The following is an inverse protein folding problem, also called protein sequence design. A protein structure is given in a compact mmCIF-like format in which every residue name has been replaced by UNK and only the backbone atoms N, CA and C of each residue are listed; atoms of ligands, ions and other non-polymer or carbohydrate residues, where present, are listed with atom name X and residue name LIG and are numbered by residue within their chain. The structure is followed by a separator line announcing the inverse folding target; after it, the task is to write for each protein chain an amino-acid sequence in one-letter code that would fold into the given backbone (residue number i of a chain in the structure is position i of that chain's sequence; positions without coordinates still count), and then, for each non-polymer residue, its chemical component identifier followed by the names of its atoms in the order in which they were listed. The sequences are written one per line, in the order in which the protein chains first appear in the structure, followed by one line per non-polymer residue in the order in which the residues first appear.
data_IF_524692634298
#
_entry.id   IF_524692634298
#
_cell.length_a   1.000
_cell.length_b   1.000
_cell.length_c   1.000
_cell.angle_alpha   90.00
_cell.angle_beta   90.00
_cell.angle_gamma   90.00
#
_symmetry.space_group_name_H-M   'P 1'
#
loop_
_entity.id
_entity.type
_entity.pdbx_description
1 polymer ?
#
# COMPACT_ATOMS: atom_id res chain seq x y z
N UNK A 1 41.70 7.23 -28.78
CA UNK A 1 40.36 7.07 -28.37
C UNK A 1 40.09 6.77 -26.50
N UNK A 2 41.27 6.98 -25.94
CA UNK A 2 41.47 7.23 -24.33
C UNK A 2 40.76 8.48 -23.90
N UNK A 3 40.86 9.13 -24.56
CA UNK A 3 40.43 10.76 -23.84
C UNK A 3 38.63 10.88 -24.28
N UNK A 4 38.24 10.15 -24.94
CA UNK A 4 36.67 10.41 -25.13
C UNK A 4 35.86 9.33 -24.08
N UNK A 5 36.74 8.49 -23.61
CA UNK A 5 36.08 7.43 -22.84
C UNK A 5 35.94 8.14 -21.40
N UNK A 6 37.26 8.71 -21.09
CA UNK A 6 37.17 9.35 -19.23
C UNK A 6 36.09 10.70 -19.67
N UNK A 7 36.06 11.17 -20.46
CA UNK A 7 34.57 12.68 -20.48
C UNK A 7 33.68 12.12 -20.62
N UNK A 8 33.03 10.73 -21.13
CA UNK A 8 31.85 10.43 -20.67
C UNK A 8 31.69 9.78 -19.53
N UNK A 9 32.32 8.98 -18.67
CA UNK A 9 32.63 8.39 -17.28
C UNK A 9 32.45 9.27 -16.39
N UNK A 10 32.93 10.91 -16.05
CA UNK A 10 32.95 12.10 -16.00
C UNK A 10 31.90 12.64 -15.57
N UNK A 11 30.94 12.93 -17.46
CA UNK A 11 29.73 13.42 -17.24
C UNK A 11 28.46 12.46 -16.53
N UNK A 12 28.97 11.11 -16.91
CA UNK A 12 27.82 10.14 -15.93
C UNK A 12 27.87 10.30 -14.85
N UNK A 13 29.28 10.52 -13.85
CA UNK A 13 29.23 10.35 -12.68
C UNK A 13 28.74 12.39 -12.15
N UNK A 14 28.62 12.85 -12.94
CA UNK A 14 28.37 14.44 -12.57
C UNK A 14 26.52 14.42 -12.38
N UNK A 15 26.26 13.82 -13.10
CA UNK A 15 24.41 13.31 -13.37
C UNK A 15 24.38 12.70 -12.47
N UNK A 16 24.73 11.57 -11.71
CA UNK A 16 24.42 10.63 -10.87
C UNK A 16 24.32 11.45 -9.73
N UNK A 17 25.33 12.47 -9.32
CA UNK A 17 25.55 13.57 -8.51
C UNK A 17 24.07 14.60 -8.16
N UNK A 18 23.97 14.99 -9.09
CA UNK A 18 22.84 16.20 -8.90
C UNK A 18 21.86 15.56 -8.52
N UNK A 19 21.32 14.09 -7.98
CA UNK A 19 19.73 13.65 -7.66
C UNK A 19 19.64 13.87 -6.09
N UNK A 20 20.74 14.20 -5.92
CA UNK A 20 21.02 14.38 -4.15
C UNK A 20 20.35 15.87 -3.49
N UNK A 21 20.12 16.44 -4.38
CA UNK A 21 19.72 18.28 -3.24
C UNK A 21 18.39 18.77 -3.45
N UNK A 22 17.39 17.56 -3.93
CA UNK A 22 15.86 17.82 -3.18
C UNK A 22 15.61 17.31 -1.58
N UNK A 23 16.74 17.59 -0.65
CA UNK A 23 16.54 17.67 0.73
C UNK A 23 15.43 18.50 1.15
N UNK A 24 14.51 19.04 0.53
CA UNK A 24 13.64 20.34 0.98
C UNK A 24 12.24 19.38 1.41
N UNK A 25 12.30 18.13 1.89
CA UNK A 25 10.43 17.68 1.93
C UNK A 25 9.80 18.09 3.03
N UNK A 26 8.46 18.04 3.07
CA UNK A 26 7.75 18.57 3.79
C UNK A 26 7.53 17.57 4.94
N UNK A 27 7.33 17.81 6.63
CA UNK A 27 7.82 16.87 7.39
C UNK A 27 6.40 17.07 8.04
N UNK A 28 5.74 15.56 8.54
CA UNK A 28 4.80 15.25 8.76
C UNK A 28 4.46 15.94 9.81
N UNK A 29 5.38 15.76 11.14
CA UNK A 29 5.60 16.57 12.11
C UNK A 29 5.18 17.97 12.35
N UNK A 30 5.49 19.14 11.03
CA UNK A 30 5.22 20.53 10.95
C UNK A 30 3.47 20.19 10.58
N UNK A 31 3.08 19.46 9.69
CA UNK A 31 2.02 19.63 9.15
C UNK A 31 0.65 20.20 10.40
N UNK A 32 -0.62 20.83 10.44
CA UNK A 32 -1.47 20.81 10.76
C UNK A 32 -2.61 19.84 10.91
N UNK A 33 -3.40 19.47 12.17
CA UNK A 33 -4.12 18.54 11.69
C UNK A 33 -5.73 19.36 11.74
N UNK A 34 -5.94 19.54 10.47
CA UNK A 34 -7.24 20.90 10.27
C UNK A 34 -8.66 19.59 9.65
N UNK A 35 -8.28 19.05 8.86
CA UNK A 35 -9.44 17.89 7.96
C UNK A 35 -9.57 16.86 9.11
N UNK A 36 -10.91 16.39 9.62
CA UNK A 36 -11.78 15.70 9.94
C UNK A 36 -12.22 14.51 8.73
N UNK A 37 -11.61 13.44 9.01
CA UNK A 37 -11.85 11.85 8.12
C UNK A 37 -12.32 10.99 8.85
N UNK A 38 -13.70 10.40 8.03
CA UNK A 38 -14.16 9.09 8.57
C UNK A 38 -14.38 8.23 7.81
N UNK A 39 -14.31 6.94 8.00
CA UNK A 39 -14.23 5.88 7.13
C UNK A 39 -15.08 5.19 7.73
N UNK A 40 -16.16 4.38 6.84
CA UNK A 40 -17.11 3.60 7.05
C UNK A 40 -17.24 2.30 5.88
N UNK A 41 -16.52 1.21 6.42
CA UNK A 41 -16.51 0.39 5.36
C UNK A 41 -18.44 -0.26 5.06
N UNK A 42 -18.66 -0.74 3.93
CA UNK A 42 -19.71 -1.16 3.75
C UNK A 42 -19.29 -2.39 3.07
N UNK A 43 -19.72 -3.58 3.98
CA UNK A 43 -19.48 -4.80 3.27
C UNK A 43 -21.10 -5.17 2.24
N UNK A 44 -19.99 -5.98 1.42
CA UNK A 44 -20.80 -6.45 0.25
C UNK A 44 -21.79 -7.08 0.77
N UNK A 45 -22.88 -7.45 0.24
CA UNK A 45 -23.80 -8.06 0.87
C UNK A 45 -23.57 -9.71 -0.36
N UNK A 46 -22.26 -10.16 0.80
CA UNK A 46 -22.05 -11.35 -0.23
C UNK A 46 -21.92 -12.74 1.00
N UNK A 47 -22.58 -13.15 0.77
CA UNK A 47 -23.10 -14.41 1.00
C UNK A 47 -22.11 -16.13 0.85
N UNK A 48 -21.57 -16.27 1.76
CA UNK A 48 -20.62 -17.71 1.60
C UNK A 48 -19.15 -17.72 1.66
N UNK A 49 -18.55 -17.69 2.59
CA UNK A 49 -17.69 -18.65 3.44
C UNK A 49 -17.01 -18.72 4.61
N UNK A 50 -18.10 -19.22 5.97
CA UNK A 50 -17.55 -19.63 7.23
C UNK A 50 -16.83 -21.11 6.74
N UNK A 51 -15.48 -20.91 6.24
CA UNK A 51 -14.43 -22.11 6.91
C UNK A 51 -13.40 -22.20 7.51
N UNK A 52 -13.27 -22.10 8.12
CA UNK A 52 -11.59 -22.78 8.68
C UNK A 52 -10.43 -22.21 8.72
N UNK A 53 -10.40 -21.02 9.44
CA UNK A 53 -9.08 -21.27 10.29
C UNK A 53 -9.15 -21.17 11.47
N UNK A 54 -8.73 -22.18 12.19
CA UNK A 54 -8.51 -22.77 13.77
C UNK A 54 -8.02 -21.33 14.49
N UNK A 55 -8.40 -21.29 15.62
CA UNK A 55 -8.61 -20.34 16.81
C UNK A 55 -6.57 -20.49 17.16
N UNK A 56 -6.23 -19.04 17.40
CA UNK A 56 -5.42 -18.31 18.70
C UNK A 56 -5.06 -16.91 18.73
N UNK A 57 -6.12 -15.79 19.45
CA UNK A 57 -5.56 -15.64 20.44
C UNK A 57 -6.54 -14.31 20.60
N UNK A 58 -7.33 -14.40 22.00
CA UNK A 58 -8.08 -13.14 23.16
C UNK A 58 -7.23 -11.88 22.72
N UNK A 59 -7.87 -10.87 22.33
CA UNK A 59 -8.09 -9.49 23.19
C UNK A 59 -8.53 -8.60 22.86
N UNK A 60 -9.58 -8.31 23.28
CA UNK A 60 -10.76 -6.69 23.59
C UNK A 60 -11.18 -6.80 21.94
N UNK A 61 -12.59 -6.69 21.90
CA UNK A 61 -13.51 -6.56 21.00
C UNK A 61 -13.49 -5.42 20.27
N UNK A 62 -12.56 -4.61 19.34
CA UNK A 62 -12.68 -3.95 18.71
C UNK A 62 -12.93 -4.07 17.34
N UNK A 63 -14.15 -3.44 16.54
CA UNK A 63 -15.07 -3.90 15.40
C UNK A 63 -14.27 -3.91 14.48
N UNK A 64 -13.35 -4.41 14.30
CA UNK A 64 -12.10 -4.56 12.75
C UNK A 64 -13.36 -5.10 11.88
N UNK A 65 -13.55 -4.16 11.06
CA UNK A 65 -14.29 -4.73 9.75
C UNK A 65 -13.28 -5.49 8.54
N UNK A 66 -13.41 -6.88 8.21
CA UNK A 66 -12.60 -7.22 7.35
C UNK A 66 -13.29 -6.46 6.05
N UNK A 67 -12.55 -6.42 5.18
CA UNK A 67 -12.98 -6.21 3.72
C UNK A 67 -11.69 -6.99 2.95
N UNK A 68 -12.72 -7.48 1.77
CA UNK A 68 -12.28 -7.93 0.49
C UNK A 68 -11.72 -7.09 -1.35
N UNK A 69 -10.43 -6.91 -1.46
CA UNK A 69 -10.22 -6.63 -2.57
C UNK A 69 -11.30 -7.04 -3.52
N UNK A 70 -11.38 -5.67 -4.28
CA UNK A 70 -12.10 -5.89 -5.35
C UNK A 70 -13.63 -6.09 -5.52
N UNK A 71 -14.34 -6.41 -4.10
CA UNK A 71 -15.54 -6.76 -3.92
C UNK A 71 -16.41 -5.80 -2.89
N UNK A 72 -15.73 -4.98 -2.06
CA UNK A 72 -16.29 -4.05 -0.70
C UNK A 72 -15.90 -3.07 -0.96
N UNK A 73 -16.37 -1.97 -0.44
CA UNK A 73 -16.39 -0.89 -0.66
C UNK A 73 -16.71 -0.29 0.44
N UNK A 74 -15.63 1.05 0.79
CA UNK A 74 -15.73 2.11 1.72
C UNK A 74 -16.22 3.35 1.56
N UNK A 75 -16.89 4.37 2.54
CA UNK A 75 -17.59 4.89 2.34
C UNK A 75 -16.55 6.02 3.06
N UNK A 76 -16.69 7.03 2.29
CA UNK A 76 -14.95 8.06 2.69
C UNK A 76 -16.27 9.50 3.37
N UNK A 77 -15.94 10.16 4.23
CA UNK A 77 -16.24 11.33 4.40
C UNK A 77 -14.80 12.41 4.73
N UNK A 78 -14.93 13.64 4.42
CA UNK A 78 -13.67 14.60 4.51
C UNK A 78 -14.05 15.90 5.21
N UNK A 79 -13.87 16.54 5.72
CA UNK A 79 -13.90 18.25 5.68
C UNK A 79 -12.91 19.21 6.06
N UNK A 80 -13.51 20.58 6.46
CA UNK A 80 -12.41 20.78 7.57
C UNK A 80 -13.33 20.89 9.16
N UNK A 81 -12.44 20.39 10.00
CA UNK A 81 -12.68 20.99 11.15
C UNK A 81 -13.60 22.13 11.30
N UNK A 82 -14.67 22.68 12.75
CA UNK A 82 -15.57 23.82 12.35
C UNK A 82 -14.48 24.96 13.48
N UNK A 83 -13.51 24.32 14.33
CA UNK A 83 -12.59 24.76 15.54
C UNK A 83 -11.88 25.72 14.34
N UNK A 84 -11.79 25.25 13.31
CA UNK A 84 -10.37 26.22 12.12
C UNK A 84 -11.61 26.89 11.76
N UNK A 85 -10.47 28.55 11.01
CA UNK A 85 -10.94 28.80 10.50
C UNK A 85 -10.65 29.20 8.69
N UNK A 86 -11.84 28.67 8.06
CA UNK A 86 -12.56 28.18 6.78
C UNK A 86 -11.80 29.40 5.42
N UNK A 87 -11.60 30.43 6.33
CA UNK A 87 -11.30 31.46 5.28
C UNK A 87 -9.72 31.47 5.07
N UNK A 88 -8.82 30.85 5.69
CA UNK A 88 -7.59 30.77 5.73
C UNK A 88 -7.89 29.70 4.62
N UNK A 89 -8.00 28.29 5.15
CA UNK A 89 -7.90 27.10 4.99
C UNK A 89 -8.92 27.06 2.91
N UNK A 90 -9.68 27.76 2.74
CA UNK A 90 -9.70 28.27 1.21
C UNK A 90 -9.04 28.90 0.48
N UNK A 91 -8.47 29.53 1.14
CA UNK A 91 -7.21 30.59 0.23
C UNK A 91 -6.04 29.41 0.21
N UNK A 92 -5.77 28.70 1.20
CA UNK A 92 -4.58 27.78 1.05
C UNK A 92 -4.52 26.26 0.22
N UNK A 93 -5.84 25.80 0.72
CA UNK A 93 -5.98 24.58 0.03
C UNK A 93 -7.02 24.67 -1.37
N UNK A 94 -6.10 23.63 -2.05
CA UNK A 94 -6.79 23.68 -3.58
C UNK A 94 -7.19 22.13 -4.01
N UNK A 95 -6.73 21.31 -3.28
CA UNK A 95 -6.77 19.96 -3.30
C UNK A 95 -6.84 19.06 -2.10
N UNK A 96 -7.82 17.86 -2.39
CA UNK A 96 -8.01 17.44 -1.31
C UNK A 96 -7.63 15.82 -1.81
N UNK A 97 -6.25 15.51 -0.99
CA UNK A 97 -6.24 13.94 -1.59
C UNK A 97 -5.93 13.09 -0.54
N UNK A 98 -7.08 12.10 -0.60
CA UNK A 98 -7.59 11.13 0.56
C UNK A 98 -6.33 9.44 0.01
N UNK A 99 -5.53 9.08 1.13
CA UNK A 99 -4.82 7.98 1.28
C UNK A 99 -5.28 6.99 1.68
N UNK A 100 -5.07 5.53 1.36
CA UNK A 100 -5.02 4.55 2.67
C UNK A 100 -3.53 4.07 3.20
N UNK A 101 -3.77 3.92 4.02
CA UNK A 101 -2.42 4.05 5.39
C UNK A 101 -1.99 2.95 5.77
N UNK A 102 -0.74 2.34 6.05
CA UNK A 102 -0.59 1.04 7.13
C UNK A 102 -0.70 1.24 8.37
N UNK A 103 -1.63 0.73 9.12
CA UNK A 103 -1.62 0.65 10.76
C UNK A 103 -0.46 0.36 11.18
N UNK A 104 0.45 0.63 12.22
CA UNK A 104 1.52 0.27 13.27
C UNK A 104 1.86 -0.97 13.32
N UNK A 105 0.60 -2.29 13.47
CA UNK A 105 0.64 -3.76 13.32
C UNK A 105 0.78 -4.02 12.33
N UNK A 106 0.47 -3.60 10.68
CA UNK A 106 1.17 -4.44 9.38
C UNK A 106 2.15 -3.25 9.08
N UNK A 107 3.28 -2.77 9.91
CA UNK A 107 4.42 -2.03 9.50
C UNK A 107 5.69 -3.00 10.11
N UNK A 108 5.64 -3.56 11.14
CA UNK A 108 6.07 -4.60 11.77
C UNK A 108 6.89 -5.61 11.11
N UNK A 109 8.64 -5.32 10.88
CA UNK A 109 10.00 -5.86 10.35
C UNK A 109 9.45 -5.86 8.61
N UNK A 110 8.57 -4.88 8.16
CA UNK A 110 8.53 -4.39 6.87
C UNK A 110 9.07 -2.95 6.58
N UNK A 111 10.19 -3.08 6.13
CA UNK A 111 10.47 -1.75 6.52
C UNK A 111 9.91 -0.74 4.69
N UNK A 112 9.67 -1.43 3.80
CA UNK A 112 8.69 -0.61 2.84
C UNK A 112 7.56 0.06 3.09
N UNK A 113 7.21 -0.12 4.19
CA UNK A 113 5.68 0.10 4.69
C UNK A 113 6.25 1.04 6.28
N UNK A 114 7.70 1.70 6.08
CA UNK A 114 7.82 2.34 7.43
C UNK A 114 7.16 3.50 7.39
N UNK A 115 6.82 4.45 7.97
CA UNK A 115 6.87 5.61 8.58
C UNK A 115 7.89 6.37 8.95
N UNK A 116 7.84 7.86 8.27
CA UNK A 116 9.11 8.56 7.68
C UNK A 116 8.21 9.65 8.48
N UNK A 117 9.16 10.69 8.86
CA UNK A 117 8.52 12.04 9.33
C UNK A 117 8.95 12.96 7.59
N UNK A 118 9.94 12.90 7.14
CA UNK A 118 9.66 13.55 5.93
C UNK A 118 8.47 12.93 4.62
N UNK A 119 7.71 13.62 4.24
CA UNK A 119 6.88 12.70 3.44
C UNK A 119 7.02 12.37 2.02
N UNK A 120 8.09 13.02 1.34
CA UNK A 120 8.71 12.02 0.18
C UNK A 120 9.25 11.20 0.18
N UNK A 121 9.65 10.61 1.73
CA UNK A 121 10.25 9.10 2.02
C UNK A 121 9.26 8.75 2.76
N UNK A 122 8.11 9.27 3.25
CA UNK A 122 6.95 8.41 3.49
C UNK A 122 6.20 6.69 2.69
N UNK A 123 6.37 5.85 3.45
CA UNK A 123 5.90 4.53 2.80
C UNK A 123 4.66 4.00 3.81
N UNK A 124 4.42 5.02 4.29
CA UNK A 124 2.94 4.50 5.38
C UNK A 124 1.41 4.80 4.47
N UNK A 125 1.82 5.66 3.43
CA UNK A 125 0.30 5.74 2.81
C UNK A 125 0.76 5.41 1.73
N UNK A 126 0.58 4.54 0.83
CA UNK A 126 0.51 4.13 -0.87
C UNK A 126 -0.34 4.18 -1.99
N UNK A 127 -1.62 4.00 -1.70
CA UNK A 127 -2.55 3.72 -2.10
C UNK A 127 -3.33 5.55 -2.25
N UNK A 128 -3.31 5.97 -3.25
CA UNK A 128 -4.80 7.32 -3.58
C UNK A 128 -5.86 6.41 -3.54
N UNK A 129 -7.32 6.91 -2.61
CA UNK A 129 -8.07 6.69 -2.77
C UNK A 129 -9.10 7.49 -4.00
N UNK A 130 -8.98 8.86 -3.35
CA UNK A 130 -9.46 9.97 -3.86
C UNK A 130 -8.64 11.21 -4.03
N UNK A 131 -8.55 11.84 -5.46
CA UNK A 131 -8.17 12.96 -5.69
C UNK A 131 -8.96 13.48 -6.36
N UNK A 132 -9.55 14.78 -5.53
CA UNK A 132 -10.78 15.96 -5.46
C UNK A 132 -10.46 17.26 -5.12
N UNK A 133 -10.89 18.63 -6.07
CA UNK A 133 -10.83 19.77 -5.53
C UNK A 133 -11.26 19.81 -4.27
N UNK A 134 -10.37 20.66 -3.28
CA UNK A 134 -11.00 21.30 -1.80
C UNK A 134 -12.48 21.38 -2.33
N UNK A 135 -13.36 21.51 -1.26
CA UNK A 135 -14.39 22.29 -0.89
C UNK A 135 -14.68 22.21 0.40
N UNK A 136 -15.47 23.86 0.48
CA UNK A 136 -15.71 24.17 2.10
C UNK A 136 -16.64 23.16 2.93
N UNK A 137 -17.89 22.92 2.35
CA UNK A 137 -18.30 21.72 2.54
C UNK A 137 -18.03 20.11 2.68
N UNK A 138 -18.91 19.92 3.51
CA UNK A 138 -18.08 18.07 3.76
C UNK A 138 -18.29 17.07 2.75
N UNK A 139 -17.47 16.48 2.28
CA UNK A 139 -17.32 15.85 1.05
C UNK A 139 -17.43 14.55 1.32
N UNK A 140 -18.40 13.62 0.08
CA UNK A 140 -18.34 12.17 0.53
C UNK A 140 -18.31 11.42 -0.32
N UNK A 141 -17.37 10.08 -1.00
CA UNK A 141 -17.28 9.14 -1.75
C UNK A 141 -17.04 8.01 -1.56
N UNK A 142 -17.39 7.13 -2.38
CA UNK A 142 -17.35 5.63 -2.32
C UNK A 142 -16.42 5.21 -3.28
N UNK A 143 -15.69 4.52 -2.42
CA UNK A 143 -14.71 3.79 -2.80
C UNK A 143 -14.47 2.41 -3.19
N UNK A 144 -14.32 1.60 -3.83
CA UNK A 144 -14.33 0.22 -4.17
C UNK A 144 -12.92 0.00 -3.55
N UNK A 145 -12.63 -1.38 -3.07
CA UNK A 145 -11.27 -1.66 -2.45
C UNK A 145 -10.42 -2.08 -3.81
N UNK A 146 -9.30 -1.80 -3.98
CA UNK A 146 -8.95 -2.33 -5.35
C UNK A 146 -8.03 -3.89 -5.29
N UNK A 147 -7.91 -4.15 -6.47
CA UNK A 147 -7.47 -5.64 -6.37
C UNK A 147 -6.04 -5.91 -6.03
N UNK A 148 -5.47 -4.64 -6.39
CA UNK A 148 -3.74 -4.54 -6.19
C UNK A 148 -3.32 -4.56 -4.79
N UNK A 149 -4.37 -3.72 -3.82
CA UNK A 149 -4.14 -3.54 -2.45
C UNK A 149 -4.31 -4.89 -1.63
N UNK A 150 -2.69 -5.05 -0.85
CA UNK A 150 -2.39 -6.14 -0.29
C UNK A 150 -2.96 -6.49 0.78
N UNK A 151 -2.59 -7.62 1.57
CA UNK A 151 -3.52 -8.09 2.68
C UNK A 151 -2.52 -7.45 4.19
N UNK A 152 -3.57 -6.24 4.52
CA UNK A 152 -2.47 -5.40 6.05
C UNK A 152 -4.45 -4.96 6.63
N UNK A 153 -4.02 -4.51 7.88
CA UNK A 153 -4.60 -3.64 8.41
C UNK A 153 -4.15 -1.74 7.97
N UNK A 154 -5.30 -0.98 7.59
CA UNK A 154 -5.36 0.20 7.06
C UNK A 154 -5.78 1.34 8.18
N UNK A 155 -5.80 2.27 7.61
CA UNK A 155 -6.57 3.62 8.18
C UNK A 155 -6.47 4.50 7.42
N UNK A 156 -7.11 5.58 7.48
CA UNK A 156 -7.38 6.55 6.36
C UNK A 156 -6.35 8.01 6.75
N UNK A 157 -6.24 8.53 5.39
CA UNK A 157 -5.64 9.69 5.51
C UNK A 157 -5.75 10.70 4.79
N UNK A 158 -6.63 12.12 4.85
CA UNK A 158 -6.30 13.03 3.97
C UNK A 158 -5.46 14.31 3.79
N UNK A 159 -5.15 14.47 3.03
CA UNK A 159 -3.86 15.25 2.84
C UNK A 159 -4.93 17.13 2.06
N UNK A 160 -4.59 17.89 2.56
CA UNK A 160 -4.71 19.30 1.87
C UNK A 160 -3.64 19.66 1.32
N UNK A 161 -3.58 19.98 0.00
CA UNK A 161 -2.80 20.29 -0.83
C UNK A 161 -3.04 21.57 -1.69
N UNK A 162 -1.55 22.41 -1.92
CA UNK A 162 -1.97 24.09 -2.28
C UNK A 162 -1.53 24.14 -4.03
N UNK A 163 -1.75 25.07 -4.70
CA UNK A 163 -1.60 25.03 -6.00
C UNK A 163 -0.62 24.60 -7.02
N UNK A 164 0.87 24.54 -5.30
CA UNK A 164 2.16 24.23 -5.97
C UNK A 164 2.22 22.55 -5.78
N UNK A 165 1.47 22.03 -5.34
CA UNK A 165 1.11 20.23 -4.90
C UNK A 165 2.00 19.95 -3.78
N UNK A 166 1.93 21.15 -2.40
CA UNK A 166 2.43 20.51 -1.26
C UNK A 166 1.73 20.49 0.32
N UNK A 167 2.20 19.38 0.70
CA UNK A 167 1.20 19.32 1.85
C UNK A 167 1.31 20.12 2.55
N UNK A 168 -0.72 20.96 2.82
CA UNK A 168 -0.04 21.98 4.01
C UNK A 168 -1.42 21.87 4.82
N UNK A 169 -1.96 20.92 4.98
CA UNK A 169 -2.41 19.84 6.09
C UNK A 169 -3.24 18.41 6.30
N UNK A 170 -3.29 17.57 7.69
CA UNK A 170 -3.83 16.34 7.52
C UNK A 170 -5.16 16.00 8.08
N UNK A 171 -5.77 15.27 7.78
CA UNK A 171 -6.46 14.56 8.79
C UNK A 171 -6.53 13.14 8.55
N UNK A 172 -6.83 12.32 9.94
CA UNK A 172 -6.82 11.10 10.05
C UNK A 172 -7.75 10.37 10.53
N UNK A 173 -8.41 9.07 10.43
CA UNK A 173 -9.24 8.39 10.94
C UNK A 173 -8.88 8.07 12.20
N UNK A 174 -8.45 7.85 13.04
CA UNK A 174 -7.66 7.36 13.85
C UNK A 174 -7.12 8.11 14.70
N UNK A 175 -6.89 8.28 16.23
CA UNK A 175 -6.78 8.33 17.47
C UNK A 175 -4.91 8.99 17.18
N UNK A 176 -4.44 10.04 17.69
CA UNK A 176 -3.05 10.65 17.77
C UNK A 176 -2.03 9.74 18.87
N UNK A 177 -1.18 9.80 17.97
CA UNK A 177 0.15 9.10 18.96
C UNK A 177 0.00 7.24 18.43
N UNK A 178 -1.26 6.37 18.88
CA UNK A 178 -0.99 5.41 19.20
C UNK A 178 -1.70 4.41 17.90
N UNK A 179 -2.42 5.23 17.06
CA UNK A 179 -3.14 4.41 15.65
C UNK A 179 -3.91 3.26 16.15
N UNK A 180 -4.57 3.13 16.99
CA UNK A 180 -5.42 2.29 17.58
C UNK A 180 -6.58 2.16 17.40
N UNK A 181 -7.25 3.04 16.99
CA UNK A 181 -8.84 3.04 16.80
C UNK A 181 -9.23 3.05 15.43
N UNK A 182 -10.39 2.87 14.77
CA UNK A 182 -10.97 3.04 13.33
C UNK A 182 -9.73 2.12 12.43
N UNK A 183 -9.28 1.33 12.97
CA UNK A 183 -8.46 0.39 11.93
C UNK A 183 -9.37 -0.92 11.38
N UNK A 184 -9.33 -1.22 10.11
CA UNK A 184 -9.61 -1.98 9.44
C UNK A 184 -8.89 -2.81 8.60
N UNK A 185 -9.01 -3.90 8.31
CA UNK A 185 -8.74 -5.79 7.84
C UNK A 185 -8.81 -5.80 6.08
N UNK A 186 -8.43 -5.33 5.08
CA UNK A 186 -8.57 -5.55 3.75
C UNK A 186 -7.50 -6.56 3.41
N UNK A 187 -8.22 -7.97 2.55
CA UNK A 187 -8.03 -8.73 2.67
C UNK A 187 -7.89 -8.85 1.23
N UNK A 188 -6.18 -9.08 0.54
CA UNK A 188 -5.49 -8.50 -0.71
C UNK A 188 -6.17 -10.24 -1.50
N UNK A 189 -6.22 -10.00 -3.17
CA UNK A 189 -6.43 -11.32 -3.74
C UNK A 189 -5.31 -12.00 -3.54
N UNK A 190 -5.07 -12.99 -3.10
CA UNK A 190 -3.99 -13.99 -3.18
C UNK A 190 -3.31 -13.98 -4.42
N UNK A 191 -1.96 -13.53 -5.00
CA UNK A 191 -1.25 -14.03 -6.06
C UNK A 191 -1.16 -15.54 -6.33
N UNK A 192 -1.53 -16.09 -5.58
CA UNK A 192 -1.23 -17.79 -5.15
C UNK A 192 -2.25 -18.22 -6.43
N UNK A 193 -2.46 -18.00 -7.63
CA UNK A 193 -3.02 -18.74 -8.61
C UNK A 193 -2.94 -19.82 -8.82
N UNK A 194 -4.09 -20.83 -9.34
CA UNK A 194 -3.96 -22.59 -9.31
C UNK A 194 -3.05 -22.87 -10.51
N UNK A 195 -2.61 -22.42 -11.46
CA UNK A 195 -2.06 -22.66 -12.14
C UNK A 195 -0.20 -22.65 -12.24
N UNK A 196 0.10 -22.16 -10.68
CA UNK A 196 1.55 -21.87 -10.33
C UNK A 196 1.12 -23.36 -9.57
N UNK A 197 0.48 -23.45 -8.70
CA UNK A 197 0.39 -24.74 -8.24
C UNK A 197 1.05 -25.87 -9.38
N UNK A 198 0.05 -25.87 -10.08
CA UNK A 198 0.18 -27.05 -11.64
C UNK A 198 1.32 -27.10 -11.96
N UNK A 199 1.93 -25.71 -12.61
CA UNK A 199 2.82 -25.62 -13.47
C UNK A 199 4.37 -26.27 -12.13
N UNK A 200 4.17 -25.82 -11.25
CA UNK A 200 4.88 -26.42 -10.27
C UNK A 200 4.96 -28.25 -10.02
N UNK A 201 3.50 -28.68 -10.20
CA UNK A 201 3.58 -30.53 -10.46
C UNK A 201 3.75 -31.07 -11.45
N UNK A 202 3.71 -30.11 -12.38
CA UNK A 202 3.93 -30.67 -13.62
C UNK A 202 5.97 -30.62 -14.28
N UNK A 203 6.41 -29.83 -13.77
CA UNK A 203 8.07 -29.65 -13.57
C UNK A 203 8.79 -30.66 -12.54
N UNK A 204 8.02 -30.91 -11.51
CA UNK A 204 8.59 -31.58 -10.34
C UNK A 204 8.44 -33.02 -11.28
N UNK A 205 7.09 -33.44 -11.98
CA UNK A 205 7.07 -34.36 -12.67
C UNK A 205 7.91 -34.87 -13.28
N UNK A 206 8.38 -34.04 -14.36
CA UNK A 206 8.80 -34.00 -15.73
C UNK A 206 10.58 -33.37 -15.00
N UNK A 207 10.97 -33.93 -14.12
CA UNK A 207 12.36 -33.70 -13.79
C UNK A 207 12.48 -34.92 -13.06
N UNK A 208 12.07 -35.94 -12.79
CA UNK A 208 11.88 -36.91 -12.15
C UNK A 208 11.90 -38.05 -13.37
N UNK A 209 11.16 -37.94 -13.77
CA UNK A 209 10.96 -38.90 -15.33
C UNK A 209 12.26 -38.53 -16.04
N UNK A 210 12.43 -37.49 -16.64
CA UNK A 210 13.81 -37.19 -17.46
C UNK A 210 15.41 -37.96 -16.71
N UNK A 211 14.97 -37.67 -15.10
CA UNK A 211 15.84 -38.17 -14.34
C UNK A 211 16.29 -39.64 -14.23
N UNK A 212 15.02 -40.55 -14.07
CA UNK A 212 14.91 -42.01 -14.11
C UNK A 212 14.97 -42.33 -16.11
N UNK A 213 14.75 -41.45 -17.11
CA UNK A 213 14.75 -42.06 -18.19
C UNK A 213 15.98 -42.21 -18.70
N UNK A 214 16.94 -41.24 -17.99
CA UNK A 214 18.38 -41.02 -18.89
C UNK A 214 19.42 -42.23 -17.54
N UNK A 215 19.11 -42.34 -16.48
CA UNK A 215 19.15 -43.78 -15.63
C UNK A 215 19.34 -44.37 -16.44
N UNK A 216 17.77 -45.17 -17.08
CA UNK A 216 17.41 -46.27 -17.90
C UNK A 216 18.57 -46.14 -18.94
N UNK A 217 18.36 -45.10 -20.13
CA UNK A 217 19.18 -45.31 -20.94
C UNK A 217 20.62 -45.32 -20.85
N UNK A 218 21.44 -44.62 -19.90
CA UNK A 218 22.64 -45.39 -19.18
C UNK A 218 22.71 -46.88 -18.77
N UNK A 219 21.60 -47.37 -18.31
CA UNK A 219 22.33 -48.91 -18.00
C UNK A 219 21.67 -49.81 -19.55
N UNK A 220 21.25 -49.69 -20.57
CA UNK A 220 21.16 -49.97 -21.51
C UNK A 220 22.26 -49.75 -22.75
N UNK A 221 23.00 -48.55 -22.24
CA UNK A 221 24.29 -48.61 -23.18
C UNK A 221 25.49 -49.52 -22.43
N UNK A 222 25.21 -49.91 -20.96
CA UNK A 222 26.34 -50.98 -20.80
C UNK A 222 25.90 -52.46 -21.49
N UNK A 223 25.07 -52.80 -21.49
CA UNK A 223 24.38 -54.30 -22.14
C UNK A 223 24.39 -54.21 -23.74
N UNK A 224 24.51 -53.23 -24.16
CA UNK A 224 24.79 -53.32 -26.22
C UNK A 224 25.98 -53.30 -26.51
N UNK A 225 27.42 -53.33 -25.49
CA UNK A 225 28.87 -53.17 -25.85
C UNK A 225 29.36 -54.72 -25.39
N UNK A 226 28.71 -55.50 -26.27
CA UNK A 226 29.32 -56.62 -25.97
C UNK A 226 28.90 -57.56 -27.01
#
# INVERSE_FOLDING_TARGET
METCFLTTFVIILLFCLAETCYGGGVMFSSLPQTLVVSASPQQGQGNCSTLLYTAEKTHKHEESSVLNAGEDTITLTWGLNQSFTADMADQLYKNVIVKLCYAPISQVDRAWRKTVDNLSKDKTCQFTIVNKPYQRNQSSDQWMVEKDVPTATYFVRAYAYNSAGEEMAYGQTTDDGKKSSNLFEIRGITGRHLSLHVASACFSAFSLASLFGLFWMERRKVSVKK
#
